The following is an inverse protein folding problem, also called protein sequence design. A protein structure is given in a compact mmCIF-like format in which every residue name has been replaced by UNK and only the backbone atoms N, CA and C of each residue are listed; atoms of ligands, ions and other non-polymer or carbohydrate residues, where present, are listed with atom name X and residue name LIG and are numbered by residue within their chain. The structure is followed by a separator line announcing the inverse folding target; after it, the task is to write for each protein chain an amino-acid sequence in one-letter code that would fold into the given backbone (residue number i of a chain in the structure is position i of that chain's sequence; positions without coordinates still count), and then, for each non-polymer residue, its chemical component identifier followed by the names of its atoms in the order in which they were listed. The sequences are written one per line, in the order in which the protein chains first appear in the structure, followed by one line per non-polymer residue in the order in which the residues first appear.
data_IF_574026558441
#
_entry.id   IF_574026558441
#
_cell.length_a   1.000
_cell.length_b   1.000
_cell.length_c   1.000
_cell.angle_alpha   90.00
_cell.angle_beta   90.00
_cell.angle_gamma   90.00
#
_symmetry.space_group_name_H-M   'P 1'
#
loop_
_entity.id
_entity.type
_entity.pdbx_description
1 polymer ?
#
# COMPACT_ATOMS: atom_id res chain seq x y z
N UNK A 1 -8.08 -20.23 -4.00
CA UNK A 1 -6.90 -20.62 -5.21
C UNK A 1 -7.69 -19.04 -5.82
N UNK A 2 -7.20 -18.70 -6.27
CA UNK A 2 -7.19 -17.46 -7.31
C UNK A 2 -6.60 -17.32 -8.22
N UNK A 3 -6.32 -18.43 -9.29
CA UNK A 3 -5.43 -18.62 -10.25
C UNK A 3 -6.42 -18.79 -11.21
N UNK A 4 -6.74 -17.66 -12.47
CA UNK A 4 -7.12 -18.15 -13.35
C UNK A 4 -6.19 -18.91 -14.75
N UNK A 5 -6.67 -19.51 -15.75
CA UNK A 5 -6.07 -20.57 -16.75
C UNK A 5 -5.15 -20.38 -17.10
N UNK A 6 -4.80 -18.97 -17.21
CA UNK A 6 -4.09 -17.72 -18.03
C UNK A 6 -2.67 -17.58 -17.00
N UNK A 7 -3.12 -18.02 -15.74
CA UNK A 7 -1.72 -17.80 -15.00
C UNK A 7 -1.70 -16.36 -14.52
N UNK A 8 -2.47 -15.69 -14.83
CA UNK A 8 -2.81 -14.34 -13.79
C UNK A 8 -3.43 -14.14 -12.87
N UNK A 9 -3.38 -13.77 -11.50
CA UNK A 9 -4.20 -13.77 -10.49
C UNK A 9 -4.94 -12.75 -10.48
N UNK A 10 -5.77 -11.98 -10.36
CA UNK A 10 -6.93 -11.01 -9.64
C UNK A 10 -6.43 -10.98 -8.17
N UNK A 11 -6.35 -9.89 -7.78
CA UNK A 11 -6.67 -9.77 -5.98
C UNK A 11 -8.14 -9.07 -5.58
N UNK A 12 -8.84 -10.20 -5.72
CA UNK A 12 -10.09 -10.17 -4.84
C UNK A 12 -10.55 -9.17 -4.12
N UNK A 13 -11.51 -8.67 -3.84
CA UNK A 13 -12.60 -7.52 -2.95
C UNK A 13 -12.21 -6.25 -3.34
N UNK A 14 -10.78 -5.78 -4.18
CA UNK A 14 -10.25 -4.60 -4.17
C UNK A 14 -11.27 -3.29 -5.08
N UNK A 15 -10.90 -2.19 -4.80
CA UNK A 15 -12.30 -1.62 -5.35
C UNK A 15 -11.57 -0.90 -6.71
N UNK A 16 -12.12 -0.66 -7.62
CA UNK A 16 -11.79 -0.22 -9.12
C UNK A 16 -10.06 0.72 -8.97
N UNK A 17 -9.32 0.02 -9.15
CA UNK A 17 -7.94 0.90 -9.18
C UNK A 17 -7.27 1.75 -10.17
N UNK A 18 -6.93 2.93 -10.03
CA UNK A 18 -6.43 3.91 -10.66
C UNK A 18 -4.84 3.71 -11.13
N UNK A 19 -4.18 3.23 -10.28
CA UNK A 19 -3.06 3.39 -10.37
C UNK A 19 -1.85 2.16 -9.31
N UNK A 20 -0.92 1.83 -9.62
CA UNK A 20 -0.18 0.48 -8.73
C UNK A 20 1.46 1.41 -8.63
N UNK A 21 1.72 1.12 -7.87
CA UNK A 21 3.59 0.99 -8.10
C UNK A 21 3.70 -0.01 -7.13
N UNK A 22 4.78 -0.77 -7.70
CA UNK A 22 5.39 -2.07 -6.97
C UNK A 22 7.02 -1.47 -6.35
N UNK A 23 7.15 -1.98 -5.55
CA UNK A 23 9.02 -1.89 -4.72
C UNK A 23 9.19 -3.26 -4.62
N UNK A 24 9.99 -3.04 -4.10
CA UNK A 24 10.98 -4.77 -3.81
C UNK A 24 10.80 -5.65 -3.42
N UNK A 25 9.86 -5.44 -2.38
CA UNK A 25 8.61 -6.46 -1.54
C UNK A 25 7.45 -6.07 -1.21
N UNK A 26 7.03 -5.01 -1.96
CA UNK A 26 5.52 -4.94 -1.40
C UNK A 26 4.84 -4.12 -2.56
N UNK A 27 3.43 -4.15 -2.82
CA UNK A 27 2.74 -3.29 -3.90
C UNK A 27 1.80 -2.19 -3.39
N UNK A 28 1.94 -1.46 -3.92
CA UNK A 28 0.72 -0.31 -3.28
C UNK A 28 -0.21 0.24 -4.85
N UNK A 29 -1.55 0.06 -4.32
CA UNK A 29 -2.29 0.51 -5.18
C UNK A 29 -3.19 1.66 -4.87
N UNK A 30 -3.26 2.56 -5.57
CA UNK A 30 -4.57 3.53 -5.75
C UNK A 30 -6.03 3.73 -6.15
N UNK A 31 -6.97 3.47 -5.63
CA UNK A 31 -8.15 3.18 -6.37
C UNK A 31 -8.67 4.87 -6.64
N UNK A 32 -9.94 4.34 -7.66
CA UNK A 32 -10.65 5.80 -8.10
C UNK A 32 -10.74 6.70 -7.04
N UNK A 33 -11.26 6.56 -6.01
CA UNK A 33 -11.73 7.57 -4.85
C UNK A 33 -10.05 8.24 -3.93
N UNK A 34 -9.01 7.49 -4.54
CA UNK A 34 -7.95 8.10 -3.55
C UNK A 34 -7.73 7.57 -2.24
N UNK A 35 -8.22 6.20 -2.24
CA UNK A 35 -7.89 5.30 -1.21
C UNK A 35 -6.82 4.87 -1.38
N UNK A 36 -5.67 4.17 -0.47
CA UNK A 36 -4.40 3.46 -0.67
C UNK A 36 -4.49 2.18 -0.09
N UNK A 37 -3.95 1.18 -1.04
CA UNK A 37 -4.32 -0.54 -0.48
C UNK A 37 -2.58 -0.93 -0.29
N UNK A 38 -1.78 -1.58 0.20
CA UNK A 38 -0.97 -1.96 0.10
C UNK A 38 -0.65 -3.50 0.67
N UNK A 39 0.08 -4.48 -0.18
CA UNK A 39 0.14 -5.42 0.31
C UNK A 39 1.63 -6.22 -0.23
N UNK A 40 2.01 -7.41 0.15
CA UNK A 40 3.04 -7.93 0.33
C UNK A 40 4.04 -7.89 1.55
N UNK A 41 5.20 -7.69 1.57
CA UNK A 41 6.37 -7.92 3.00
C UNK A 41 5.75 -6.42 3.82
N UNK A 42 4.97 -6.72 5.21
CA UNK A 42 5.02 -5.81 6.29
C UNK A 42 6.31 -5.22 6.60
N UNK A 43 6.98 -6.06 7.14
CA UNK A 43 8.69 -5.42 7.34
C UNK A 43 8.93 -3.92 7.31
N UNK A 44 9.41 -3.81 8.25
CA UNK A 44 10.04 -2.25 8.48
C UNK A 44 8.19 -1.11 8.51
N UNK A 45 8.00 -1.57 8.62
CA UNK A 45 5.77 -0.82 8.78
C UNK A 45 5.98 -0.49 6.30
N UNK A 46 6.67 -1.02 5.97
CA UNK A 46 6.13 -0.63 4.85
C UNK A 46 4.73 -0.78 4.06
N UNK A 47 3.73 -1.24 4.51
CA UNK A 47 2.75 -1.37 4.46
C UNK A 47 1.83 -0.33 5.09
N UNK A 48 2.10 0.54 5.74
CA UNK A 48 1.27 1.54 6.59
C UNK A 48 0.28 1.68 7.43
N UNK A 49 -0.06 0.18 7.67
CA UNK A 49 -1.07 -0.33 8.59
C UNK A 49 -0.59 -0.81 10.14
N UNK A 50 0.20 0.28 10.86
CA UNK A 50 0.79 0.74 12.09
C UNK A 50 1.47 -1.12 12.51
N UNK A 51 1.65 -1.84 11.47
CA UNK A 51 2.01 -3.23 11.51
C UNK A 51 2.91 -3.89 10.89
N UNK A 52 3.87 -4.74 11.04
CA UNK A 52 4.92 -5.37 10.31
C UNK A 52 4.41 -6.83 9.62
N UNK A 53 3.09 -7.25 9.88
CA UNK A 53 2.80 -8.51 9.36
C UNK A 53 2.49 -8.11 7.89
N UNK A 54 2.57 -9.29 7.05
CA UNK A 54 2.84 -9.43 5.62
C UNK A 54 1.42 -9.67 5.27
N UNK A 55 0.88 -9.41 4.45
CA UNK A 55 -0.31 -8.85 3.66
C UNK A 55 -0.84 -9.71 2.25
N UNK A 56 -1.42 -10.15 2.19
CA UNK A 56 -2.16 -11.16 1.03
C UNK A 56 -1.29 -12.60 0.64
N UNK A 57 -0.56 -13.08 1.29
CA UNK A 57 -0.55 -14.58 1.78
C UNK A 57 -1.25 -15.45 1.90
N UNK A 58 -2.30 -14.80 3.19
CA UNK A 58 -3.26 -15.38 4.00
C UNK A 58 -4.76 -14.67 3.61
N UNK A 59 -4.45 -13.14 4.13
CA UNK A 59 -5.89 -11.92 3.97
C UNK A 59 -5.18 -11.33 2.42
N UNK A 60 -6.31 -11.24 1.84
CA UNK A 60 -6.47 -10.28 0.67
C UNK A 60 -6.31 -8.51 1.07
N UNK A 61 -5.60 -8.17 0.57
CA UNK A 61 -5.45 -6.44 0.60
C UNK A 61 -6.95 -5.72 1.23
N UNK A 62 -7.77 -6.48 0.53
CA UNK A 62 -9.38 -5.81 0.29
C UNK A 62 -9.93 -6.11 2.21
N UNK A 63 -9.52 -7.17 2.49
CA UNK A 63 -10.27 -7.61 4.17
C UNK A 63 -9.25 -6.99 5.00
N UNK A 64 -7.84 -5.95 4.76
CA UNK A 64 -7.48 -5.24 5.99
C UNK A 64 -7.99 -4.06 5.74
N UNK A 65 -8.35 -3.36 4.57
CA UNK A 65 -8.85 -2.25 4.01
C UNK A 65 -7.77 -1.27 3.30
N UNK A 66 -8.42 -0.11 3.81
CA UNK A 66 -7.39 0.94 2.81
C UNK A 66 -6.15 1.36 3.91
N UNK A 67 -5.07 2.11 3.94
CA UNK A 67 -4.04 2.36 4.87
C UNK A 67 -4.36 3.82 5.01
N UNK A 68 -4.50 4.39 5.97
CA UNK A 68 -5.26 5.86 6.98
C UNK A 68 -3.92 6.49 6.25
N UNK A 69 -4.55 7.66 5.83
CA UNK A 69 -3.37 8.52 5.15
C UNK A 69 -4.42 10.07 5.36
N UNK A 70 -4.06 11.10 5.82
CA UNK A 70 -4.63 12.62 5.64
C UNK A 70 -4.78 13.22 4.81
N UNK A 71 -5.66 12.59 3.90
CA UNK A 71 -6.54 12.87 2.98
C UNK A 71 -6.49 12.11 1.59
N UNK A 72 -7.29 12.64 0.15
CA UNK A 72 -6.81 11.71 -0.77
C UNK A 72 -5.32 11.97 -1.61
N UNK A 73 -5.18 10.25 -2.05
CA UNK A 73 -3.92 9.97 -2.34
C UNK A 73 -4.04 10.44 -4.02
N UNK A 74 -2.92 10.85 -4.97
CA UNK A 74 -3.15 11.27 -6.33
C UNK A 74 -1.91 10.19 -6.85
N UNK A 75 -0.89 10.06 -6.09
CA UNK A 75 0.03 9.51 -6.68
C UNK A 75 0.40 8.31 -5.56
N UNK A 76 1.18 7.62 -5.70
CA UNK A 76 2.18 6.54 -4.84
C UNK A 76 3.57 6.27 -5.56
N UNK A 77 4.00 5.98 -4.12
CA UNK A 77 5.60 5.28 -4.75
C UNK A 77 6.30 4.06 -3.67
N UNK A 78 6.63 2.80 -4.55
CA UNK A 78 7.19 2.42 -3.39
C UNK A 78 8.13 2.09 -3.49
N UNK A 79 9.13 2.12 -2.27
CA UNK A 79 10.99 1.93 -2.77
C UNK A 79 10.96 0.44 -2.06
N UNK A 80 12.12 0.48 -1.44
CA UNK A 80 12.58 -1.40 -1.04
C UNK A 80 11.66 -1.75 0.27
N UNK A 81 11.68 -0.28 1.32
CA UNK A 81 10.83 -0.89 2.71
C UNK A 81 10.15 0.35 3.04
N UNK A 82 9.79 1.15 1.81
CA UNK A 82 9.33 2.91 2.02
C UNK A 82 8.28 3.14 0.98
N UNK A 83 7.28 3.55 1.38
CA UNK A 83 6.24 3.91 0.79
C UNK A 83 6.23 5.50 0.81
N UNK A 84 5.61 6.18 -0.03
CA UNK A 84 5.16 8.01 0.05
C UNK A 84 4.47 7.93 -0.64
N UNK A 85 3.43 8.77 -0.86
CA UNK A 85 2.17 9.22 -1.25
C UNK A 85 2.22 10.99 -1.47
N UNK A 86 1.65 10.88 -2.26
CA UNK A 86 1.23 12.45 -2.80
C UNK A 86 -0.38 12.60 -2.26
N UNK A 87 -0.51 13.62 -1.93
CA UNK A 87 -2.06 14.15 -1.46
C UNK A 87 -2.83 15.30 -2.29
N UNK A 88 -4.24 15.25 -2.22
CA UNK A 88 -4.51 15.88 -3.08
C UNK A 88 -4.18 17.20 -2.71
N UNK A 89 -4.24 17.11 -1.50
CA UNK A 89 -3.67 18.97 -0.92
C UNK A 89 -2.32 19.40 -1.06
N UNK A 90 -1.73 18.70 -2.26
CA UNK A 90 -0.34 18.68 -2.66
C UNK A 90 0.82 18.56 -0.84
N UNK A 91 0.57 17.83 0.16
CA UNK A 91 1.25 17.28 0.94
C UNK A 91 2.00 15.96 0.52
N UNK A 92 2.83 15.17 1.11
CA UNK A 92 3.52 14.42 0.70
C UNK A 92 3.68 13.36 2.69
N UNK A 93 3.48 11.96 2.30
CA UNK A 93 3.36 11.39 3.69
C UNK A 93 3.83 10.11 3.08
N UNK A 94 5.07 9.77 4.01
CA UNK A 94 5.38 8.56 3.63
C UNK A 94 5.72 7.29 4.82
N UNK A 95 6.16 6.19 4.98
CA UNK A 95 5.56 5.34 5.83
C UNK A 95 6.75 4.30 5.71
N UNK A 96 7.36 3.16 6.45
CA UNK A 96 8.39 2.39 6.59
C UNK A 96 9.39 2.42 7.27
N UNK A 97 10.88 2.04 6.94
CA UNK A 97 12.19 2.05 7.11
C UNK A 97 12.78 3.41 7.38
N UNK A 98 12.77 4.21 8.78
CA UNK A 98 13.43 4.90 8.88
C UNK A 98 14.92 4.90 9.67
N UNK A 99 15.64 4.71 8.93
CA UNK A 99 16.81 5.18 9.01
C UNK A 99 16.80 6.73 9.35
N UNK A 100 16.65 6.85 10.22
CA UNK A 100 16.55 8.60 11.06
C UNK A 100 14.98 9.00 11.59
N UNK A 101 15.17 8.67 12.83
CA UNK A 101 14.41 9.72 13.47
C UNK A 101 13.04 9.70 13.24
N UNK A 102 12.53 8.99 14.06
CA UNK A 102 11.09 10.37 14.77
C UNK A 102 9.84 11.02 13.83
N UNK A 103 9.52 10.31 12.83
CA UNK A 103 8.09 10.35 11.95
C UNK A 103 7.34 9.02 11.83
N UNK A 104 7.04 8.99 12.91
CA UNK A 104 5.29 8.62 13.65
C UNK A 104 4.40 9.77 12.83
N UNK A 105 4.25 9.62 11.76
CA UNK A 105 3.08 10.49 11.03
C UNK A 105 2.01 10.23 12.01
N UNK A 106 0.98 10.89 12.20
CA UNK A 106 -0.30 11.16 13.22
C UNK A 106 -0.92 9.70 13.60
#
# INVERSE_FOLDING_TARGET
DFADEDGFASVAGLPTMLSVSAGARHTCAVDVAGSVYCWGDGSAGALGYGSIKNIGQTLPPAAVGEVLVDGRVVSVSAGVDRTCVVLASGKVSCWGSVEFGDVQGP
#
